data_IF_241059261993
#
_entry.id   IF_241059261993
#
_cell.length_a   1.000
_cell.length_b   1.000
_cell.length_c   1.000
_cell.angle_alpha   90.00
_cell.angle_beta   90.00
_cell.angle_gamma   90.00
#
_symmetry.space_group_name_H-M   'P 1'
#
loop_
_entity.id
_entity.type
_entity.pdbx_description
1 polymer ?
#
# COMPACT_ATOMS: atom_id res chain seq x y z
N UNK A 1 5.17 -10.64 17.95
CA UNK A 1 5.25 -11.28 16.01
C UNK A 1 5.60 -10.52 14.96
N UNK A 2 6.50 -10.74 14.06
CA UNK A 2 7.16 -9.43 12.91
C UNK A 2 6.56 -10.21 11.70
N UNK A 3 5.90 -9.62 10.80
CA UNK A 3 5.90 -9.73 9.40
C UNK A 3 7.25 -9.26 8.44
N UNK A 4 7.46 -9.91 7.69
CA UNK A 4 8.55 -9.11 7.04
C UNK A 4 7.79 -9.37 5.34
N UNK A 5 7.91 -8.26 4.79
CA UNK A 5 7.21 -8.50 3.25
C UNK A 5 8.64 -8.57 2.54
N UNK A 6 8.59 -9.01 1.38
CA UNK A 6 9.53 -9.15 0.30
C UNK A 6 9.37 -9.11 -0.73
N UNK A 7 9.07 -8.52 -1.87
CA UNK A 7 8.91 -8.28 -3.14
C UNK A 7 9.62 -8.29 -4.01
N UNK A 8 9.34 -8.97 -4.99
CA UNK A 8 10.16 -9.74 -6.38
C UNK A 8 9.17 -9.55 -7.31
N UNK A 9 9.86 -8.76 -8.36
CA UNK A 9 9.96 -8.24 -9.75
C UNK A 9 9.60 -9.10 -10.32
N UNK A 10 9.23 -9.80 -10.85
CA UNK A 10 9.09 -10.56 -11.72
C UNK A 10 8.80 -10.13 -13.78
N UNK A 11 8.64 -9.39 -14.09
CA UNK A 11 8.19 -8.23 -14.96
C UNK A 11 8.21 -6.90 -14.61
N UNK A 12 9.52 -6.02 -14.71
CA UNK A 12 9.23 -4.99 -15.16
C UNK A 12 8.87 -4.30 -16.10
N UNK A 13 8.40 -2.71 -16.14
CA UNK A 13 8.13 -1.91 -17.08
C UNK A 13 7.65 -0.39 -16.67
N UNK A 14 8.41 0.09 -15.81
CA UNK A 14 8.37 0.99 -14.91
C UNK A 14 7.75 1.21 -13.59
N UNK A 15 7.60 1.99 -12.86
CA UNK A 15 6.89 1.90 -12.02
C UNK A 15 6.88 1.08 -10.63
N UNK A 16 8.01 0.21 -11.02
CA UNK A 16 8.03 -1.29 -9.89
C UNK A 16 8.14 -1.34 -8.92
N UNK A 17 8.70 0.52 -8.07
CA UNK A 17 8.37 0.50 -6.88
C UNK A 17 7.33 0.88 -6.28
N UNK A 18 6.23 1.61 -7.10
CA UNK A 18 5.02 1.76 -6.89
C UNK A 18 3.94 0.57 -6.62
N UNK A 19 4.34 -0.25 -8.05
CA UNK A 19 3.56 -1.33 -7.85
C UNK A 19 3.74 -2.54 -6.73
N UNK A 20 4.80 -2.22 -6.00
CA UNK A 20 6.05 -3.12 -5.01
C UNK A 20 4.97 -2.37 -3.69
N UNK A 21 4.70 -1.43 -3.60
CA UNK A 21 4.67 -0.67 -2.26
C UNK A 21 2.79 -0.98 -2.49
N UNK A 22 2.49 -0.90 -3.24
CA UNK A 22 0.58 -0.99 -3.52
C UNK A 22 0.43 -2.78 -3.22
N UNK A 23 1.25 -3.70 -3.67
CA UNK A 23 0.64 -4.83 -3.63
C UNK A 23 1.24 -5.66 -2.59
N UNK A 24 2.16 -4.92 -2.10
CA UNK A 24 2.96 -5.12 -0.65
C UNK A 24 1.47 -5.47 0.49
N UNK A 25 1.16 -3.69 0.49
CA UNK A 25 -0.39 -3.14 0.91
C UNK A 25 -1.16 -4.47 1.17
N UNK A 26 -1.57 -4.90 0.12
CA UNK A 26 -2.67 -6.25 -0.20
C UNK A 26 -2.48 -7.33 0.59
N UNK A 27 -1.04 -7.84 0.17
CA UNK A 27 -0.48 -9.09 1.09
C UNK A 27 -0.13 -8.90 2.52
N UNK A 28 -0.11 -7.46 2.86
CA UNK A 28 0.05 -7.72 3.88
C UNK A 28 -1.21 -7.41 4.89
N UNK A 29 -2.45 -7.17 4.47
CA UNK A 29 -3.94 -7.50 5.07
C UNK A 29 -4.39 -8.41 4.74
N UNK A 30 -3.97 -9.28 3.55
CA UNK A 30 -4.34 -10.82 3.56
C UNK A 30 -3.76 -11.70 4.62
N UNK A 31 -2.39 -11.41 4.63
CA UNK A 31 -1.41 -11.93 5.95
C UNK A 31 -2.07 -11.97 7.60
N UNK A 32 -2.51 -10.87 7.81
CA UNK A 32 -3.38 -10.21 8.73
C UNK A 32 -4.53 -10.89 8.92
N UNK A 33 -5.45 -10.65 8.08
CA UNK A 33 -7.13 -11.64 8.15
C UNK A 33 -6.77 -12.87 8.49
N UNK A 34 -6.07 -13.70 7.55
CA UNK A 34 -5.47 -15.26 7.93
C UNK A 34 -4.93 -15.38 9.05
N UNK A 35 -3.93 -14.45 9.82
CA UNK A 35 -3.18 -14.59 11.27
C UNK A 35 -4.54 -14.70 11.94
N UNK A 36 -5.10 -13.54 12.18
CA UNK A 36 -6.81 -13.02 13.08
C UNK A 36 -7.56 -14.51 13.13
N UNK A 37 -8.02 -15.00 11.88
CA UNK A 37 -8.57 -15.82 11.67
C UNK A 37 -8.32 -17.06 12.08
N UNK A 38 -7.00 -17.52 11.96
CA UNK A 38 -6.59 -18.54 12.52
C UNK A 38 -5.69 -18.30 14.12
N UNK A 39 -6.17 -17.47 14.70
CA UNK A 39 -6.12 -17.40 16.55
C UNK A 39 -4.62 -17.01 16.64
N UNK A 40 -4.03 -16.88 15.59
CA UNK A 40 -2.41 -16.28 15.54
C UNK A 40 -2.21 -14.42 16.16
N UNK A 41 -2.47 -13.58 15.33
CA UNK A 41 -3.17 -12.38 15.83
C UNK A 41 -3.87 -12.31 16.31
N UNK A 42 -4.09 -11.98 17.89
CA UNK A 42 -5.19 -11.41 18.22
C UNK A 42 -5.07 -10.23 19.87
N UNK A 43 -5.75 -9.64 19.99
CA UNK A 43 -5.90 -8.36 20.50
C UNK A 43 -4.95 -8.98 21.74
N UNK A 44 -4.45 -7.95 22.60
CA UNK A 44 -3.46 -8.30 23.40
C UNK A 44 -4.50 -8.57 25.20
N UNK A 45 -5.27 -7.87 24.90
CA UNK A 45 -6.57 -8.71 26.28
C UNK A 45 -6.80 -9.95 26.24
N UNK A 46 -6.73 -10.85 24.76
CA UNK A 46 -7.29 -11.99 24.39
C UNK A 46 -5.62 -13.14 24.25
N UNK A 47 -4.49 -12.42 24.49
CA UNK A 47 -3.53 -12.83 24.33
C UNK A 47 -2.85 -13.81 25.37
N UNK A 48 -3.35 -15.30 25.52
CA UNK A 48 -2.31 -15.96 26.85
C UNK A 48 -1.27 -15.76 27.40
N UNK A 49 -1.59 -15.76 28.82
CA UNK A 49 -0.37 -15.39 29.68
C UNK A 49 0.86 -16.56 29.38
N UNK A 50 1.64 -17.09 30.11
CA UNK A 50 3.12 -17.99 29.89
C UNK A 50 2.51 -19.31 30.71
N UNK A 51 1.68 -19.20 31.84
CA UNK A 51 1.17 -20.32 32.48
C UNK A 51 -0.29 -21.29 31.28
N UNK A 52 -1.47 -20.28 31.30
CA UNK A 52 -1.98 -20.56 29.99
C UNK A 52 -2.06 -21.19 29.02
N UNK A 53 -0.77 -20.82 28.61
CA UNK A 53 0.13 -21.64 27.61
C UNK A 53 0.44 -23.21 27.67
N UNK A 54 0.97 -22.99 28.83
CA UNK A 54 1.16 -24.76 29.55
C UNK A 54 0.42 -25.23 29.57
N UNK A 55 -0.93 -25.30 30.18
CA UNK A 55 -2.02 -25.40 30.45
C UNK A 55 -3.27 -26.20 29.27
N UNK A 56 -2.74 -25.61 28.08
CA UNK A 56 -3.50 -26.05 26.67
C UNK A 56 -4.30 -25.25 26.22
N UNK A 57 -4.09 -23.97 26.27
CA UNK A 57 -4.53 -22.97 26.20
C UNK A 57 -5.11 -22.86 24.69
N UNK A 58 -6.62 -22.43 24.30
CA UNK A 58 -7.18 -22.75 22.91
C UNK A 58 -7.01 -21.07 22.67
N UNK A 59 -6.94 -20.62 21.53
CA UNK A 59 -7.25 -19.05 21.08
C UNK A 59 -9.10 -19.49 20.84
N UNK A 60 -9.49 -18.04 20.93
CA UNK A 60 -11.00 -17.68 20.99
C UNK A 60 -10.94 -17.52 19.55
N UNK A 61 -12.37 -17.97 18.93
CA UNK A 61 -12.55 -17.44 17.74
C UNK A 61 -13.32 -16.38 17.71
N UNK A 62 -12.87 -15.32 17.45
CA UNK A 62 -13.39 -14.13 16.72
C UNK A 62 -14.93 -13.78 15.91
N UNK A 63 -15.29 -12.35 15.98
CA UNK A 63 -16.73 -12.78 15.39
C UNK A 63 -15.99 -11.79 14.38
N UNK A 64 -16.30 -11.89 13.03
CA UNK A 64 -16.67 -11.28 12.42
C UNK A 64 -16.00 -9.95 11.91
N UNK A 65 -17.06 -9.16 12.96
CA UNK A 65 -17.02 -7.59 13.73
C UNK A 65 -15.48 -7.45 14.39
N UNK A 66 -15.61 -8.31 15.43
CA UNK A 66 -13.90 -8.29 15.65
C UNK A 66 -12.45 -8.69 15.07
N UNK A 67 -12.67 -9.71 14.17
CA UNK A 67 -11.80 -9.55 12.79
C UNK A 67 -11.11 -8.42 12.39
N UNK A 68 -12.57 -7.81 12.34
CA UNK A 68 -12.37 -6.38 11.44
C UNK A 68 -11.86 -4.90 12.10
N UNK A 69 -12.22 -5.20 12.98
CA UNK A 69 -11.92 -4.29 14.35
C UNK A 69 -10.41 -4.51 14.48
N UNK A 70 -9.72 -5.33 14.74
CA UNK A 70 -8.34 -5.60 15.15
C UNK A 70 -7.90 -5.56 14.04
N UNK A 71 -8.18 -6.30 12.68
CA UNK A 71 -7.53 -6.11 11.65
C UNK A 71 -7.14 -4.54 11.28
N UNK A 72 -7.89 -3.03 11.29
CA UNK A 72 -7.86 -2.38 11.02
C UNK A 72 -7.07 -1.32 12.36
N UNK A 73 -7.09 -2.27 13.62
CA UNK A 73 -6.22 -1.52 14.37
C UNK A 73 -5.03 -2.05 14.44
N UNK A 74 -4.42 -2.87 13.58
CA UNK A 74 -3.37 -4.18 13.10
C UNK A 74 -2.77 -3.05 12.03
N UNK A 75 -3.51 -2.79 11.42
CA UNK A 75 -3.08 -2.36 9.88
C UNK A 75 -4.45 -0.72 9.56
N UNK A 76 -4.23 0.70 10.45
CA UNK A 76 -4.54 1.48 10.46
C UNK A 76 -5.16 2.40 9.45
N UNK A 77 -4.41 1.76 8.01
CA UNK A 77 -4.09 2.70 6.91
C UNK A 77 -4.01 1.95 5.80
N UNK A 78 -4.57 2.06 4.99
CA UNK A 78 -4.13 1.54 3.24
C UNK A 78 -3.16 2.18 2.61
N UNK A 79 -2.57 1.65 2.16
CA UNK A 79 -1.22 2.63 1.80
C UNK A 79 -1.38 1.91 -0.41
N UNK A 80 -1.25 3.19 -0.92
CA UNK A 80 -0.40 2.93 -2.36
C UNK A 80 0.01 3.56 -2.93
N UNK A 81 0.50 3.44 -4.44
CA UNK A 81 2.00 4.62 -4.65
C UNK A 81 1.37 4.03 -6.25
N UNK A 82 2.01 5.43 -6.62
CA UNK A 82 2.13 5.51 -8.22
C UNK A 82 3.04 6.58 -8.62
N UNK A 83 3.49 6.25 -9.76
CA UNK A 83 4.31 6.96 -10.45
C UNK A 83 3.99 7.89 -11.25
N UNK A 84 3.78 9.26 -11.58
CA UNK A 84 3.47 10.46 -12.38
C UNK A 84 5.17 11.44 -13.52
N UNK A 85 5.14 11.52 -14.46
CA UNK A 85 6.24 12.40 -14.92
C UNK A 85 5.43 13.51 -15.90
N UNK A 86 6.85 14.40 -16.21
CA UNK A 86 6.75 15.38 -17.18
C UNK A 86 7.36 14.99 -17.77
N UNK A 87 6.96 15.26 -19.33
CA UNK A 87 7.41 14.51 -20.71
C UNK A 87 7.28 16.15 -21.61
N UNK A 88 8.14 16.29 -21.81
CA UNK A 88 7.94 17.60 -22.88
C UNK A 88 6.88 18.92 -22.27
N UNK A 89 6.74 18.98 -21.03
CA UNK A 89 5.70 19.84 -20.52
C UNK A 89 4.25 19.42 -20.34
N UNK A 90 4.18 18.09 -20.70
CA UNK A 90 3.08 17.41 -20.58
C UNK A 90 3.02 16.37 -19.18
N UNK A 91 2.14 16.25 -18.13
CA UNK A 91 1.56 14.98 -17.33
C UNK A 91 1.95 13.97 -17.68
N UNK A 92 2.26 12.83 -17.45
CA UNK A 92 1.75 11.38 -17.53
C UNK A 92 1.70 10.49 -15.93
N UNK A 93 0.34 10.05 -16.27
CA UNK A 93 0.15 8.86 -15.45
C UNK A 93 0.91 7.08 -15.21
N UNK A 94 1.30 6.80 -14.26
CA UNK A 94 1.84 5.27 -14.51
C UNK A 94 2.56 5.28 -15.50
N UNK A 95 4.02 5.60 -15.12
CA UNK A 95 4.84 5.69 -16.19
C UNK A 95 5.21 3.96 -16.51
N UNK A 96 5.24 4.10 -17.72
CA UNK A 96 5.72 2.23 -18.66
C UNK A 96 7.43 2.58 -19.11
N UNK A 97 8.52 1.67 -18.90
CA UNK A 97 9.54 2.15 -18.86
C UNK A 97 10.08 3.12 -20.03
N UNK A 98 9.00 2.91 -21.12
CA UNK A 98 9.40 4.46 -22.45
C UNK A 98 9.08 5.26 -22.33
N UNK A 99 8.31 5.54 -21.37
CA UNK A 99 7.84 7.10 -20.72
C UNK A 99 8.88 7.44 -19.59
N UNK A 100 9.31 6.41 -18.69
CA UNK A 100 9.91 6.91 -17.62
C UNK A 100 11.49 7.21 -18.02
N UNK A 101 12.10 6.41 -18.95
CA UNK A 101 13.66 6.57 -19.70
C UNK A 101 13.33 7.91 -20.26
N UNK A 102 12.40 8.89 -20.44
CA UNK A 102 12.03 10.00 -21.83
C UNK A 102 11.38 11.07 -20.66
N UNK A 103 11.56 10.65 -19.23
CA UNK A 103 10.54 11.93 -18.75
C UNK A 103 11.77 13.09 -18.32
N UNK A 104 11.28 14.43 -18.25
CA UNK A 104 12.39 15.21 -17.68
C UNK A 104 11.95 15.42 -16.21
N UNK A 105 11.32 14.44 -15.55
CA UNK A 105 10.39 14.91 -14.23
C UNK A 105 9.94 13.55 -14.12
N UNK A 106 10.54 12.78 -13.41
CA UNK A 106 9.83 11.59 -12.61
C UNK A 106 9.33 11.72 -11.02
N UNK A 107 8.87 11.56 -10.85
CA UNK A 107 7.85 10.78 -9.41
C UNK A 107 7.11 10.11 -9.05
N UNK A 108 7.46 9.35 -7.84
CA UNK A 108 6.41 8.81 -7.16
C UNK A 108 5.82 9.32 -5.55
N UNK A 109 4.66 9.41 -5.76
CA UNK A 109 3.78 9.23 -4.95
C UNK A 109 2.78 7.91 -3.89
N UNK A 110 3.30 7.89 -2.48
CA UNK A 110 3.19 7.25 -1.75
C UNK A 110 1.62 7.59 -0.97
N UNK A 111 0.60 7.35 -0.51
CA UNK A 111 -0.87 7.94 0.13
C UNK A 111 -1.63 7.00 0.70
N UNK A 112 -2.08 7.59 1.67
CA UNK A 112 -2.65 6.60 2.49
C UNK A 112 -4.54 6.52 1.88
N UNK A 113 -5.46 5.82 1.70
CA UNK A 113 -6.79 5.71 1.60
C UNK A 113 -7.09 7.45 2.09
N UNK A 114 -7.17 7.62 3.71
CA UNK A 114 -7.74 8.70 4.75
C UNK A 114 -6.97 10.04 3.83
N UNK A 115 -6.14 10.56 2.66
CA UNK A 115 -6.06 11.08 1.73
C UNK A 115 -4.56 11.69 2.34
N UNK A 116 -3.44 11.57 3.31
CA UNK A 116 -2.57 11.70 3.41
C UNK A 116 -1.02 11.05 2.60
N UNK A 117 -0.43 11.98 2.56
CA UNK A 117 0.51 11.75 1.93
C UNK A 117 2.01 11.23 2.95
N UNK A 118 2.56 9.94 2.65
CA UNK A 118 3.48 9.67 3.11
C UNK A 118 4.78 9.19 2.59
N UNK A 119 4.73 9.93 1.33
CA UNK A 119 6.14 10.16 0.37
C UNK A 119 5.50 10.77 -0.63
N UNK A 120 6.45 12.18 -1.07
CA UNK A 120 6.49 12.93 -2.48
C UNK A 120 7.92 12.15 -3.00
N UNK A 121 8.86 11.57 -3.44
CA UNK A 121 9.84 11.62 -4.71
C UNK A 121 9.81 11.92 -5.92
N UNK A 122 10.34 13.19 -6.16
CA UNK A 122 10.39 13.82 -7.45
C UNK A 122 11.52 13.98 -7.98
N UNK A 123 12.77 13.86 -8.94
CA UNK A 123 13.87 14.63 -9.17
C UNK A 123 13.51 14.70 -11.04
N UNK A 124 14.64 15.85 -10.97
CA UNK A 124 14.48 16.22 -12.49
C UNK A 124 15.89 15.59 -13.15
N UNK A 125 15.30 14.92 -13.51
CA UNK A 125 16.58 14.28 -14.43
C UNK A 125 17.69 15.17 -15.52
N UNK A 126 16.64 15.77 -16.53
CA UNK A 126 17.84 16.12 -17.37
C UNK A 126 16.95 17.70 -17.33
N UNK A 127 15.80 18.44 -16.50
CA UNK A 127 14.84 19.59 -16.40
C UNK A 127 15.01 20.07 -14.91
N UNK A 128 14.32 20.96 -14.60
CA UNK A 128 13.87 21.57 -13.50
C UNK A 128 12.17 21.81 -13.84
N UNK A 129 11.19 21.82 -12.50
CA UNK A 129 9.93 21.99 -12.72
C UNK A 129 9.59 22.76 -11.67
N UNK A 130 8.78 23.65 -12.15
CA UNK A 130 8.07 24.55 -11.67
C UNK A 130 7.25 24.12 -10.05
N UNK A 131 6.90 25.06 -8.98
CA UNK A 131 5.49 24.55 -8.40
C UNK A 131 3.81 24.62 -9.16
N UNK A 132 3.84 25.38 -10.31
CA UNK A 132 2.73 24.79 -11.09
C UNK A 132 2.78 23.25 -11.54
N UNK A 133 3.21 22.89 -12.11
CA UNK A 133 3.83 21.45 -12.89
C UNK A 133 3.69 20.50 -11.73
N UNK A 134 4.37 20.90 -10.26
CA UNK A 134 4.23 20.36 -9.39
C UNK A 134 2.80 20.03 -9.19
N UNK A 135 1.97 21.07 -8.94
CA UNK A 135 0.75 20.89 -8.37
C UNK A 135 -0.22 19.90 -9.40
N UNK A 136 0.26 20.09 -10.55
CA UNK A 136 0.04 19.17 -11.52
C UNK A 136 0.02 17.93 -11.33
N UNK A 137 1.25 17.54 -11.55
CA UNK A 137 1.68 15.91 -11.07
C UNK A 137 1.11 15.36 -10.11
N UNK A 138 1.29 16.00 -8.83
CA UNK A 138 0.27 16.00 -7.40
C UNK A 138 -1.13 15.64 -7.78
N UNK A 139 -1.83 16.29 -8.21
CA UNK A 139 -3.26 16.48 -8.98
C UNK A 139 -3.37 15.03 -9.40
N UNK A 140 -2.80 14.88 -10.91
CA UNK A 140 -3.04 13.67 -11.61
C UNK A 140 -2.48 12.25 -10.49
N UNK A 141 -1.35 12.25 -9.63
CA UNK A 141 -1.17 10.89 -9.31
C UNK A 141 -2.62 11.09 -8.07
N UNK A 142 -3.15 11.57 -7.85
CA UNK A 142 -4.25 11.87 -6.69
C UNK A 142 -5.18 11.16 -7.13
N UNK A 143 -5.72 11.01 -8.30
CA UNK A 143 -6.91 10.62 -9.26
C UNK A 143 -6.60 9.20 -9.50
N UNK A 144 -4.86 8.99 -9.92
CA UNK A 144 -4.89 7.48 -10.23
C UNK A 144 -4.75 6.88 -8.61
N UNK A 145 -4.33 7.30 -7.75
CA UNK A 145 -4.41 6.35 -6.05
C UNK A 145 -5.49 6.52 -6.05
N UNK A 146 -6.65 7.04 -6.01
CA UNK A 146 -8.17 7.09 -6.10
C UNK A 146 -8.44 5.63 -6.80
N UNK A 147 -8.18 5.66 -8.02
CA UNK A 147 -8.42 4.49 -8.43
C UNK A 147 -7.57 2.94 -8.04
N UNK A 148 -6.84 3.23 -7.46
CA UNK A 148 -5.93 2.24 -6.85
C UNK A 148 -6.45 1.57 -5.71
N UNK A 149 -7.29 2.54 -4.95
CA UNK A 149 -7.67 2.03 -3.71
C UNK A 149 -9.48 1.60 -3.71
N UNK A 150 -9.66 1.93 -5.05
CA UNK A 150 -11.23 0.90 -5.76
C UNK A 150 -10.85 -0.49 -5.75
N UNK A 151 -9.60 -0.48 -6.39
CA UNK A 151 -9.55 -1.50 -6.60
C UNK A 151 -8.59 -2.56 -5.55
N UNK A 152 -7.40 -1.88 -4.70
CA UNK A 152 -7.44 -2.71 -3.04
C UNK A 152 -8.87 -3.15 -2.65
N UNK A 153 -10.04 -2.29 -2.36
CA UNK A 153 -11.14 -2.27 -2.01
C UNK A 153 -11.77 -3.34 -2.14
N UNK A 154 -12.14 -3.24 -3.68
CA UNK A 154 -12.76 -4.84 -4.17
C UNK A 154 -12.13 -6.74 -4.12
N UNK A 155 -10.70 -5.79 -4.18
CA UNK A 155 -10.27 -7.14 -4.17
C UNK A 155 -9.87 -7.66 -2.92
N UNK A 156 -10.17 -6.77 -1.35
CA UNK A 156 -9.99 -7.40 -0.59
C UNK A 156 -11.28 -7.79 0.26
N UNK A 157 -12.81 -7.06 -0.57
CA UNK A 157 -13.94 -7.77 0.06
C UNK A 157 -13.95 -9.31 -1.28
N UNK A 158 -13.79 -9.28 -1.79
CA UNK A 158 -13.87 -10.60 -3.07
C UNK A 158 -12.94 -11.74 -2.00
N UNK A 159 -12.30 -11.66 -1.62
CA UNK A 159 -11.28 -12.91 -0.33
C UNK A 159 -12.01 -13.16 0.88
N UNK A 160 -13.09 -13.35 0.82
CA UNK A 160 -13.70 -13.68 2.18
C UNK A 160 -13.37 -15.10 2.51
#
# INVERSE_FOLDING_TARGET
MALNVDCDILNADGGTRCASITAANLALRLAVRRLIANGQCLPLEMRPTDEEKKSGWKAPTLTPEQQMEHENRVIPHDLAAISVGLIEGDVYLDLDYVLDSNADVDMNVVKTADGKYVELQGTGEESTFSGEELSALIALADAGLDGLFEVQAAILDGIN
#
